data_IF_832799480833
#
_entry.id   IF_832799480833
#
_cell.length_a   1.000
_cell.length_b   1.000
_cell.length_c   1.000
_cell.angle_alpha   90.00
_cell.angle_beta   90.00
_cell.angle_gamma   90.00
#
_symmetry.space_group_name_H-M   'P 1'
#
loop_
_entity.id
_entity.type
_entity.pdbx_description
1 polymer ?
#
# COMPACT_ATOMS: atom_id res chain seq x y z
N UNK A 1 6.82 -14.20 -0.94
CA UNK A 1 7.65 -13.13 -1.15
C UNK A 1 7.82 -13.17 -2.51
N UNK A 2 7.50 -11.87 -3.45
CA UNK A 2 7.84 -11.73 -5.27
C UNK A 2 9.04 -10.67 -5.33
N UNK A 3 9.81 -10.38 -4.40
CA UNK A 3 11.04 -9.98 -5.00
C UNK A 3 11.31 -8.32 -4.07
N UNK A 4 12.55 -7.62 -4.49
CA UNK A 4 12.40 -6.24 -4.16
C UNK A 4 12.87 -5.06 -5.84
N UNK A 5 11.89 -4.93 -6.47
CA UNK A 5 11.54 -4.22 -7.84
C UNK A 5 12.24 -3.34 -7.42
N UNK A 6 12.92 -2.67 -9.01
CA UNK A 6 13.82 -2.01 -9.04
C UNK A 6 13.35 -0.66 -9.80
N UNK A 7 12.39 -0.84 -10.75
CA UNK A 7 11.58 -0.05 -11.17
C UNK A 7 10.45 0.84 -10.58
N UNK A 8 10.51 1.66 -10.38
CA UNK A 8 9.59 2.66 -8.86
C UNK A 8 7.61 2.42 -9.22
N UNK A 9 7.34 2.16 -8.46
CA UNK A 9 5.98 1.47 -8.77
C UNK A 9 5.38 0.41 -9.38
N UNK A 10 6.16 -0.15 -10.54
CA UNK A 10 5.93 -1.46 -10.71
C UNK A 10 5.26 -2.53 -10.25
N UNK A 11 5.88 -2.66 -9.16
CA UNK A 11 5.09 -3.84 -8.25
C UNK A 11 4.16 -3.75 -7.56
N UNK A 12 3.42 -2.66 -7.50
CA UNK A 12 1.91 -2.43 -7.03
C UNK A 12 1.08 -2.93 -7.61
N UNK A 13 0.69 -2.51 -9.36
CA UNK A 13 0.23 -3.72 -9.99
C UNK A 13 0.23 -5.13 -9.86
N UNK A 14 1.70 -5.66 -10.34
CA UNK A 14 1.57 -6.74 -9.51
C UNK A 14 1.39 -7.58 -8.27
N UNK A 15 1.41 -6.54 -7.34
CA UNK A 15 0.59 -6.72 -6.18
C UNK A 15 -0.98 -6.97 -6.01
N UNK A 16 -1.59 -6.30 -6.88
CA UNK A 16 -3.15 -6.43 -6.78
C UNK A 16 -3.34 -7.20 -7.95
N UNK A 17 -2.27 -7.99 -8.64
CA UNK A 17 -2.51 -9.10 -9.42
C UNK A 17 -2.55 -10.34 -8.54
N UNK A 18 -1.77 -10.31 -7.91
CA UNK A 18 -1.47 -11.43 -6.31
C UNK A 18 -2.69 -11.58 -5.67
N UNK A 19 -3.43 -10.27 -5.17
CA UNK A 19 -4.77 -10.62 -4.88
C UNK A 19 -5.87 -10.77 -5.51
N UNK A 20 -5.66 -10.54 -7.04
CA UNK A 20 -6.68 -11.30 -7.77
C UNK A 20 -6.57 -12.38 -8.18
N UNK A 21 -5.21 -13.06 -8.27
CA UNK A 21 -5.23 -14.44 -7.76
C UNK A 21 -5.43 -15.42 -6.32
N UNK A 22 -5.58 -14.60 -5.16
CA UNK A 22 -5.63 -15.48 -4.46
C UNK A 22 -7.31 -15.65 -4.36
N UNK A 23 -8.23 -14.14 -4.92
CA UNK A 23 -9.38 -14.25 -4.81
C UNK A 23 -9.90 -15.26 -6.21
N UNK A 24 -8.94 -15.26 -6.94
CA UNK A 24 -9.25 -16.33 -8.50
C UNK A 24 -9.24 -17.60 -7.80
N UNK A 25 -8.65 -18.33 -7.56
CA UNK A 25 -8.26 -19.61 -6.61
C UNK A 25 -9.06 -19.56 -5.71
N UNK A 26 -9.80 -18.98 -5.17
CA UNK A 26 -10.83 -19.70 -3.96
C UNK A 26 -9.85 -19.45 -2.62
N UNK A 27 -9.05 -18.35 -2.28
CA UNK A 27 -8.04 -18.66 -1.21
C UNK A 27 -8.65 -17.50 -0.12
N UNK A 28 -9.46 -17.65 0.64
CA UNK A 28 -10.76 -16.65 1.65
C UNK A 28 -9.50 -16.38 2.61
N UNK A 29 -8.50 -17.04 3.07
CA UNK A 29 -7.76 -16.58 3.83
C UNK A 29 -6.29 -15.71 3.94
N UNK A 30 -6.32 -15.29 2.62
CA UNK A 30 -4.58 -14.86 2.00
C UNK A 30 -4.99 -13.46 1.69
N UNK A 31 -4.32 -12.08 1.66
CA UNK A 31 -4.55 -11.10 1.57
C UNK A 31 -2.83 -10.70 0.98
N UNK A 32 -2.66 -9.69 0.08
CA UNK A 32 -1.18 -9.65 -0.74
C UNK A 32 -1.38 -8.17 -0.04
N UNK A 33 0.40 -7.57 0.71
CA UNK A 33 0.62 -6.72 1.10
C UNK A 33 1.75 -6.37 -0.24
N UNK A 34 1.00 -5.13 -0.76
CA UNK A 34 1.60 -4.08 -2.14
C UNK A 34 2.23 -2.78 -1.07
N UNK A 35 3.72 -2.91 -1.36
CA UNK A 35 4.56 -2.33 -0.59
C UNK A 35 5.43 -0.93 -1.83
N UNK A 36 5.29 -0.09 -1.57
CA UNK A 36 5.78 0.98 -2.24
C UNK A 36 5.80 2.64 -0.93
N UNK A 37 7.25 3.49 -1.65
CA UNK A 37 7.31 5.05 -0.83
C UNK A 37 6.93 5.26 -1.16
N UNK A 38 6.91 6.88 -0.38
CA UNK A 38 6.70 8.17 -0.87
C UNK A 38 6.59 8.83 -1.90
N UNK A 39 8.08 8.77 -2.37
CA UNK A 39 8.05 8.63 -3.82
C UNK A 39 7.73 8.02 -4.76
N UNK A 40 7.06 6.74 -4.59
CA UNK A 40 7.00 5.90 -5.80
C UNK A 40 4.75 6.19 -5.36
N UNK A 41 4.25 6.81 -4.83
CA UNK A 41 2.86 7.33 -4.50
C UNK A 41 2.27 8.18 -5.32
N UNK A 42 3.70 8.94 -6.52
CA UNK A 42 3.15 9.74 -7.43
C UNK A 42 2.59 8.68 -8.52
N UNK A 43 3.09 7.80 -9.01
CA UNK A 43 3.30 7.02 -10.32
C UNK A 43 1.58 6.69 -10.53
N UNK A 44 1.44 6.53 -11.93
CA UNK A 44 -0.07 6.39 -12.59
C UNK A 44 -0.57 5.39 -12.23
N UNK A 45 0.23 4.02 -12.37
CA UNK A 45 -0.11 2.79 -12.53
C UNK A 45 -0.67 2.55 -10.93
N UNK A 46 -0.21 2.85 -9.72
CA UNK A 46 -0.74 3.28 -8.67
C UNK A 46 -1.90 3.44 -8.66
N UNK A 47 -2.85 4.62 -8.91
CA UNK A 47 -4.06 4.83 -9.34
C UNK A 47 -4.82 3.65 -10.20
N UNK A 48 -4.20 3.28 -11.19
CA UNK A 48 -5.05 2.32 -12.01
C UNK A 48 -5.29 1.11 -11.17
N UNK A 49 -3.80 0.40 -10.54
CA UNK A 49 -3.99 -0.32 -9.44
C UNK A 49 -5.71 -0.44 -8.05
N UNK A 50 -5.49 1.31 -7.86
CA UNK A 50 -6.57 1.54 -6.66
C UNK A 50 -8.12 1.06 -7.62
N UNK A 51 -7.88 1.58 -8.63
CA UNK A 51 -9.36 1.35 -9.38
C UNK A 51 -10.00 0.16 -9.46
N UNK A 52 -9.06 -0.67 -10.15
CA UNK A 52 -9.01 -1.93 -10.31
C UNK A 52 -9.14 -3.37 -9.31
N UNK A 53 -8.61 -2.46 -8.10
CA UNK A 53 -8.67 -3.80 -7.02
C UNK A 53 -9.81 -3.26 -6.16
N UNK A 54 -10.60 -2.05 -6.16
CA UNK A 54 -11.72 -1.71 -5.51
C UNK A 54 -12.66 -1.83 -6.33
N UNK A 55 -12.77 -1.78 -7.70
CA UNK A 55 -13.62 -2.07 -8.76
C UNK A 55 -14.02 -3.57 -8.42
N UNK A 56 -13.47 -4.69 -7.93
CA UNK A 56 -13.06 -6.36 -8.20
C UNK A 56 -12.95 -6.90 -6.82
N UNK A 57 -13.31 -5.32 -5.60
CA UNK A 57 -13.13 -5.86 -4.18
C UNK A 57 -11.97 -6.97 -4.08
N UNK A 58 -11.17 -6.48 -4.50
CA UNK A 58 -9.50 -7.60 -4.26
C UNK A 58 -9.43 -7.98 -2.58
N UNK A 59 -8.64 -8.56 -1.96
CA UNK A 59 -7.90 -8.52 -0.72
C UNK A 59 -6.62 -7.65 -1.05
N UNK A 60 -6.40 -7.13 -1.34
CA UNK A 60 -5.10 -6.24 -1.68
C UNK A 60 -4.60 -4.95 -0.41
N UNK A 61 -3.92 -5.08 -0.09
CA UNK A 61 -3.64 -3.99 1.66
C UNK A 61 -2.49 -3.44 0.26
N UNK A 62 -2.77 -1.55 0.32
CA UNK A 62 -1.41 -0.99 -0.37
C UNK A 62 -0.81 -0.18 0.75
N UNK A 63 0.26 -0.34 0.76
CA UNK A 63 0.63 0.40 1.45
C UNK A 63 2.04 1.22 1.50
N UNK A 64 1.96 2.48 1.73
CA UNK A 64 2.83 3.39 1.99
C UNK A 64 3.88 3.30 2.55
N UNK A 65 5.28 3.35 2.85
CA UNK A 65 6.14 3.70 3.78
C UNK A 65 6.44 4.78 3.24
N UNK A 66 6.09 5.77 4.35
CA UNK A 66 6.88 7.19 4.30
C UNK A 66 7.45 7.77 5.13
N UNK A 67 9.17 7.32 4.54
CA UNK A 67 10.16 8.05 5.18
C UNK A 67 10.30 9.22 5.02
N UNK A 68 9.62 10.46 4.26
CA UNK A 68 9.81 12.09 4.18
C UNK A 68 10.48 12.24 2.79
N UNK A 69 10.94 11.37 2.44
CA UNK A 69 12.50 11.48 0.94
C UNK A 69 11.58 10.71 0.12
N UNK A 70 11.71 11.14 -1.08
CA UNK A 70 12.06 10.45 -2.75
C UNK A 70 13.54 10.46 -3.11
N UNK A 71 13.90 9.25 -2.93
CA UNK A 71 15.83 9.90 -3.09
C UNK A 71 15.67 11.21 -2.23
N UNK A 72 16.80 11.78 -2.72
CA UNK A 72 17.01 13.19 -2.57
C UNK A 72 15.28 14.05 -2.50
N UNK A 73 13.96 13.87 -2.65
CA UNK A 73 13.49 15.27 -2.73
C UNK A 73 12.55 14.85 -1.84
N UNK A 74 12.39 15.89 -0.81
CA UNK A 74 11.06 15.75 0.21
C UNK A 74 9.63 15.83 -0.06
N UNK A 75 8.52 14.86 0.73
CA UNK A 75 7.51 14.69 0.44
C UNK A 75 7.00 16.19 -0.01
N UNK A 76 6.67 17.06 0.61
CA UNK A 76 6.07 18.47 0.60
C UNK A 76 6.64 18.77 -0.81
N UNK A 77 7.53 18.65 -1.50
CA UNK A 77 8.03 19.12 -2.64
C UNK A 77 8.06 18.23 -4.04
N UNK A 78 7.28 17.07 -3.53
CA UNK A 78 7.14 15.94 -4.49
C UNK A 78 5.23 16.09 -4.83
N UNK A 79 4.86 16.12 -3.36
CA UNK A 79 3.32 15.28 -3.71
C UNK A 79 2.28 16.80 -3.31
N UNK A 80 1.60 17.25 -3.50
CA UNK A 80 0.51 18.07 -3.59
C UNK A 80 -0.12 18.11 -1.97
N UNK A 81 -0.59 16.28 -2.11
CA UNK A 81 -1.04 15.80 -0.96
C UNK A 81 -0.60 15.34 -0.24
N UNK A 82 0.21 15.37 0.50
CA UNK A 82 1.45 14.49 1.83
C UNK A 82 0.44 13.72 2.79
N UNK A 83 -0.82 13.23 2.56
CA UNK A 83 -1.75 12.65 3.20
C UNK A 83 -2.03 11.38 2.57
N UNK A 84 -0.64 9.95 2.58
CA UNK A 84 -0.58 9.26 1.47
C UNK A 84 -1.98 8.32 1.40
N UNK A 85 -1.96 7.85 3.04
CA UNK A 85 -3.18 6.96 3.40
C UNK A 85 -4.33 8.01 2.29
N UNK A 86 -4.76 8.81 2.40
CA UNK A 86 -6.04 9.35 2.06
C UNK A 86 -5.93 9.40 0.22
N UNK A 87 -4.42 9.17 -0.42
CA UNK A 87 -4.77 8.81 -1.95
C UNK A 87 -5.22 7.63 -2.95
N UNK A 88 -5.91 6.82 -1.92
CA UNK A 88 -6.74 5.69 -2.58
C UNK A 88 -8.04 6.35 -2.91
N UNK A 89 -8.37 7.61 -2.55
CA UNK A 89 -9.78 8.20 -2.73
C UNK A 89 -10.67 7.19 -2.26
N UNK A 90 -11.24 6.56 -3.04
CA UNK A 90 -12.30 5.70 -2.85
C UNK A 90 -12.44 4.45 -1.77
N UNK A 91 -10.69 3.61 -1.79
CA UNK A 91 -10.22 3.09 -0.60
C UNK A 91 -10.09 3.97 0.80
N UNK A 92 -10.45 2.73 1.64
CA UNK A 92 -10.24 3.60 3.04
C UNK A 92 -8.48 3.36 3.24
N UNK A 93 -8.52 4.26 4.35
CA UNK A 93 -7.14 4.65 4.55
C UNK A 93 -7.17 4.72 6.33
N UNK A 94 -5.86 3.83 6.80
CA UNK A 94 -5.34 4.06 7.62
C UNK A 94 -4.00 5.14 8.13
N UNK A 95 -3.76 6.11 8.64
CA UNK A 95 -2.28 6.64 9.08
C UNK A 95 -1.92 5.84 10.16
N UNK A 96 -1.05 4.91 10.20
CA UNK A 96 0.38 4.78 11.36
C UNK A 96 1.79 4.96 11.68
N UNK A 97 1.70 4.59 13.22
CA UNK A 97 3.03 5.24 13.24
C UNK A 97 4.44 3.99 13.23
N UNK A 98 4.91 4.39 12.18
CA UNK A 98 5.82 3.29 11.33
C UNK A 98 6.79 2.88 12.08
N UNK A 99 7.42 3.34 12.96
CA UNK A 99 8.12 3.22 14.58
C UNK A 99 8.00 2.62 15.81
N UNK A 100 6.98 1.99 15.30
CA UNK A 100 6.31 1.18 16.69
C UNK A 100 6.00 0.34 16.01
N UNK A 101 6.33 -1.08 16.60
CA UNK A 101 6.21 -2.18 15.87
C UNK A 101 5.10 -2.69 16.40
N UNK A 102 4.39 -2.47 17.54
CA UNK A 102 3.19 -3.11 18.10
C UNK A 102 2.03 -2.75 17.17
N UNK A 103 2.10 -0.90 17.21
CA UNK A 103 1.10 -0.24 15.86
C UNK A 103 1.14 -1.17 14.80
N UNK A 104 2.35 -1.33 13.96
CA UNK A 104 2.77 -1.88 12.89
C UNK A 104 2.05 -2.95 12.68
N UNK A 105 2.14 -3.86 13.96
CA UNK A 105 1.77 -5.48 13.94
C UNK A 105 0.04 -4.87 13.92
N UNK A 106 -0.02 -4.36 15.04
CA UNK A 106 -1.82 -4.36 15.04
C UNK A 106 -2.60 -3.57 13.67
N UNK A 107 -2.14 -2.63 12.91
CA UNK A 107 -2.47 -2.75 11.48
C UNK A 107 -2.57 -3.19 10.98
N UNK A 108 -1.33 -4.40 10.68
CA UNK A 108 -0.78 -5.27 9.71
C UNK A 108 -2.33 -6.35 10.00
N UNK A 109 -2.51 -7.11 11.19
CA UNK A 109 -3.31 -7.64 11.87
C UNK A 109 -5.14 -7.01 11.14
N UNK A 110 -5.17 -6.41 11.67
CA UNK A 110 -6.42 -5.54 11.13
C UNK A 110 -6.58 -5.25 9.68
N UNK A 111 -5.44 -4.74 8.52
CA UNK A 111 -5.62 -5.16 6.87
C UNK A 111 -6.04 -6.35 6.82
N UNK A 112 -5.26 -7.12 7.49
CA UNK A 112 -5.33 -8.53 6.78
C UNK A 112 -6.79 -9.02 7.38
N UNK A 113 -7.49 -8.95 7.94
CA UNK A 113 -8.53 -9.85 8.82
C UNK A 113 -9.92 -8.26 7.81
N UNK A 114 -9.70 -7.35 7.75
CA UNK A 114 -10.43 -6.42 6.67
C UNK A 114 -10.43 -7.18 5.48
N UNK A 115 -9.76 -7.22 4.68
CA UNK A 115 -9.00 -7.76 3.56
C UNK A 115 -9.66 -9.02 3.20
N UNK A 116 -9.99 -9.84 3.80
CA UNK A 116 -10.14 -11.39 4.12
C UNK A 116 -11.56 -11.76 4.21
N UNK A 117 -12.07 -10.61 5.13
CA UNK A 117 -13.34 -10.44 5.35
C UNK A 117 -14.39 -9.83 3.89
N UNK A 118 -13.68 -9.74 3.09
CA UNK A 118 -14.11 -9.37 1.36
C UNK A 118 -14.70 -7.97 2.20
N UNK A 119 -13.98 -7.06 2.08
CA UNK A 119 -14.85 -5.66 2.62
C UNK A 119 -13.67 -4.81 1.08
N UNK A 120 -12.82 -5.41 0.28
CA UNK A 120 -12.32 -4.73 -0.46
C UNK A 120 -10.75 -3.89 0.13
N UNK A 121 -10.02 -3.96 -0.68
CA UNK A 121 -8.34 -3.27 -0.71
C UNK A 121 -8.96 -2.06 0.11
N UNK A 122 -7.66 -2.16 1.23
CA UNK A 122 -7.26 -1.00 2.09
C UNK A 122 -5.97 -0.16 1.87
N UNK A 123 -5.90 1.52 2.29
CA UNK A 123 -4.50 1.73 1.96
C UNK A 123 -3.70 2.19 3.91
N UNK A 124 -2.30 2.09 3.74
CA UNK A 124 -2.32 2.43 5.43
C UNK A 124 -0.66 2.82 4.66
N UNK A 125 -0.67 4.36 5.28
CA UNK A 125 0.59 4.66 5.33
C UNK A 125 1.19 4.47 6.70
N UNK A 126 2.47 4.04 6.86
CA UNK A 126 3.48 3.87 7.16
C UNK A 126 4.27 4.87 7.68
N UNK A 127 4.16 6.10 8.60
CA UNK A 127 5.12 7.09 9.24
C UNK A 127 6.19 7.02 9.82
N UNK A 128 7.43 6.60 8.70
CA UNK A 128 8.58 5.96 9.50
C UNK A 128 9.85 6.53 8.87
N UNK A 129 10.96 6.21 9.42
CA UNK A 129 11.67 7.43 8.92
C UNK A 129 13.14 6.54 8.26
N UNK A 130 14.10 6.70 7.25
CA UNK A 130 15.39 6.05 6.73
C UNK A 130 17.17 6.41 7.55
N UNK A 131 17.82 5.93 8.66
CA UNK A 131 18.99 6.68 8.77
C UNK A 131 19.85 6.81 7.80
N UNK A 132 20.10 5.67 6.84
CA UNK A 132 21.01 6.48 5.55
C UNK A 132 20.11 6.97 4.28
N UNK A 133 21.04 7.47 3.84
CA UNK A 133 21.18 8.64 2.44
C UNK A 133 20.68 7.96 0.99
#
# INVERSE_FOLDING_TARGET
>A
FYGGTGIVGAQVPVGAGLAFAHKYSGQTDKANFALYGDGASNQGQIFESYNMAKLWNLPCVFICENNKYGMGTSAGRSSALTKYYQRGQFIPGLKVNGMDVVAVYQASKFAKAWTTAGNGPLVIEFETYRYGG
#
